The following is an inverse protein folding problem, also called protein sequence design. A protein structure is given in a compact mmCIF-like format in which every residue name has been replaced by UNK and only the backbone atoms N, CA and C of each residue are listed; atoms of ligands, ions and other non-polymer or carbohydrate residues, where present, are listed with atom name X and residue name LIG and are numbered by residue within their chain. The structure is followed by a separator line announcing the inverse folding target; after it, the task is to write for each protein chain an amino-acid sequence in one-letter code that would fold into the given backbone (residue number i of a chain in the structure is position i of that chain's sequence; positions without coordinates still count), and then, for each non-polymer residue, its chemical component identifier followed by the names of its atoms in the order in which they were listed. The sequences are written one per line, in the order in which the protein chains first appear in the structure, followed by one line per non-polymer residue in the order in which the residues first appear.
data_IF_201327938466
#
_entry.id   IF_201327938466
#
_cell.length_a   1.000
_cell.length_b   1.000
_cell.length_c   1.000
_cell.angle_alpha   90.00
_cell.angle_beta   90.00
_cell.angle_gamma   90.00
#
_symmetry.space_group_name_H-M   'P 1'
#
loop_
_entity.id
_entity.type
_entity.pdbx_description
1 polymer ?
#
# COMPACT_ATOMS: atom_id res chain seq x y z
N UNK A 1 1.82 -12.59 6.81
CA UNK A 1 0.67 -12.75 6.70
C UNK A 1 0.15 -11.64 5.89
N UNK A 2 -1.01 -11.36 5.35
CA UNK A 2 -1.69 -10.35 5.23
C UNK A 2 -2.81 -10.06 5.09
N UNK A 3 -3.26 -8.22 6.51
CA UNK A 3 -4.59 -8.21 6.80
C UNK A 3 -5.22 -7.77 6.12
N UNK A 4 -6.38 -7.64 5.59
CA UNK A 4 -7.83 -7.14 5.06
C UNK A 4 -8.54 -7.10 6.19
N UNK A 5 -9.64 -5.38 5.92
CA UNK A 5 -10.36 -4.75 6.38
C UNK A 5 -10.91 -4.32 5.51
N UNK A 6 -11.82 -4.98 5.15
CA UNK A 6 -13.04 -4.23 4.19
C UNK A 6 -14.03 -4.12 4.39
N UNK A 7 -14.86 -3.04 3.74
CA UNK A 7 -16.52 -2.44 4.27
C UNK A 7 -17.11 -3.73 4.53
N UNK A 8 -18.22 -4.53 4.68
CA UNK A 8 -19.42 -5.93 4.60
C UNK A 8 -20.64 -5.49 5.21
N UNK A 9 -21.48 -6.35 4.81
CA UNK A 9 -22.93 -6.52 5.64
C UNK A 9 -22.78 -7.49 6.57
N UNK A 10 -23.38 -7.17 7.44
CA UNK A 10 -23.46 -8.23 8.79
C UNK A 10 -24.36 -9.23 8.56
N UNK A 11 -23.71 -10.26 8.62
CA UNK A 11 -24.87 -12.05 8.56
C UNK A 11 -25.63 -11.74 9.37
N UNK A 12 -25.81 -11.22 10.31
CA UNK A 12 -26.50 -11.20 12.16
C UNK A 12 -27.62 -10.69 12.01
N UNK A 13 -27.58 -8.80 11.73
CA UNK A 13 -28.14 -7.92 11.69
C UNK A 13 -28.68 -7.27 10.08
N UNK A 14 -29.87 -7.58 9.94
CA UNK A 14 -30.09 -7.37 8.32
C UNK A 14 -30.20 -5.52 8.53
N UNK A 15 -29.11 -5.66 7.35
CA UNK A 15 -28.44 -4.03 6.55
C UNK A 15 -27.90 -3.44 7.69
N UNK A 16 -26.98 -3.53 8.69
CA UNK A 16 -26.23 -3.43 8.94
C UNK A 16 -25.33 -3.06 8.27
N UNK A 17 -24.24 -2.36 8.61
CA UNK A 17 -22.87 -2.01 7.95
C UNK A 17 -22.02 -2.58 9.12
N UNK A 18 -20.68 -3.38 8.57
CA UNK A 18 -19.86 -4.41 9.30
C UNK A 18 -18.74 -4.45 8.62
N UNK A 19 -17.57 -4.83 9.26
CA UNK A 19 -16.18 -4.92 8.31
C UNK A 19 -16.19 -6.13 8.26
N UNK A 20 -15.04 -6.88 7.55
CA UNK A 20 -15.01 -8.53 7.19
C UNK A 20 -13.32 -8.06 7.59
N UNK A 21 -12.55 -8.81 8.48
CA UNK A 21 -11.35 -9.00 8.29
C UNK A 21 -11.29 -10.40 7.72
N UNK A 22 -9.93 -10.27 7.02
CA UNK A 22 -9.65 -11.65 6.36
C UNK A 22 -7.60 -11.18 6.23
N UNK A 23 -7.28 -12.46 6.90
CA UNK A 23 -5.93 -13.03 6.96
C UNK A 23 -5.80 -13.52 5.89
N UNK A 24 -4.98 -13.17 4.98
CA UNK A 24 -4.49 -14.12 3.89
C UNK A 24 -2.69 -14.64 4.26
N UNK A 25 -2.33 -15.68 3.88
CA UNK A 25 -1.17 -16.21 4.01
C UNK A 25 -0.31 -16.94 3.54
N UNK A 26 0.72 -16.82 3.35
CA UNK A 26 1.99 -17.91 2.30
C UNK A 26 2.98 -18.18 3.63
N UNK A 27 3.55 -19.43 3.21
CA UNK A 27 4.20 -19.97 4.03
C UNK A 27 4.79 -20.87 3.31
N UNK A 28 6.62 -20.79 3.72
CA UNK A 28 7.31 -21.52 2.59
C UNK A 28 7.56 -23.08 3.44
N UNK A 29 6.99 -24.07 3.25
CA UNK A 29 6.80 -25.28 4.09
C UNK A 29 5.38 -25.89 4.30
N UNK A 30 5.31 -27.03 4.66
CA UNK A 30 3.96 -27.77 5.27
C UNK A 30 3.02 -26.85 6.05
N UNK A 31 1.67 -27.32 6.04
CA UNK A 31 1.14 -27.18 6.89
C UNK A 31 1.04 -27.86 8.12
N UNK A 32 1.93 -28.95 8.26
CA UNK A 32 1.83 -29.64 9.60
C UNK A 32 3.42 -28.94 10.46
N UNK A 33 4.23 -28.13 9.71
CA UNK A 33 5.12 -27.22 9.78
C UNK A 33 4.96 -25.90 10.89
N UNK A 34 3.53 -25.31 9.89
CA UNK A 34 3.20 -24.21 10.37
C UNK A 34 2.43 -23.92 11.01
N UNK A 35 1.11 -25.16 11.19
CA UNK A 35 0.06 -25.26 12.71
C UNK A 35 1.08 -24.98 14.22
N UNK A 36 1.90 -26.00 14.69
CA UNK A 36 2.87 -25.47 15.92
C UNK A 36 3.38 -24.32 16.15
N UNK A 37 3.77 -23.47 14.74
CA UNK A 37 4.50 -21.90 15.01
C UNK A 37 3.03 -21.42 15.16
N UNK A 38 2.08 -21.33 14.52
CA UNK A 38 1.11 -20.68 15.21
C UNK A 38 0.18 -20.77 15.91
N UNK A 39 0.35 -22.18 16.67
CA UNK A 39 -0.78 -22.26 18.05
C UNK A 39 0.75 -21.45 18.89
N UNK A 40 2.13 -21.54 18.79
CA UNK A 40 2.75 -20.74 19.47
C UNK A 40 2.88 -19.34 19.40
N UNK A 41 2.60 -18.45 18.66
CA UNK A 41 2.88 -17.14 18.05
C UNK A 41 1.70 -16.61 17.85
N UNK A 42 0.42 -17.22 17.33
CA UNK A 42 -0.53 -16.44 17.06
C UNK A 42 -1.91 -17.14 17.53
N UNK A 43 -2.30 -17.74 18.83
CA UNK A 43 -2.38 -18.65 18.61
C UNK A 43 -4.66 -17.86 18.60
N UNK A 44 -4.56 -17.04 18.57
CA UNK A 44 -5.97 -16.21 18.62
C UNK A 44 -6.50 -16.34 17.21
N UNK A 45 -5.55 -16.46 16.10
CA UNK A 45 -6.17 -16.71 15.21
C UNK A 45 -7.02 -18.34 14.74
N UNK A 46 -6.76 -19.16 15.78
CA UNK A 46 -7.30 -20.53 15.54
C UNK A 46 -7.14 -20.59 14.23
N UNK A 47 -5.83 -20.95 13.00
CA UNK A 47 -5.61 -21.20 12.30
C UNK A 47 -5.64 -22.94 12.07
N UNK A 48 -6.43 -23.49 11.96
CA UNK A 48 -6.76 -25.07 11.38
C UNK A 48 -6.13 -25.59 9.93
N UNK A 49 -5.78 -26.66 10.36
CA UNK A 49 -5.48 -27.49 8.67
C UNK A 49 -6.36 -27.61 7.78
N UNK A 50 -7.39 -27.31 7.86
CA UNK A 50 -8.70 -27.43 6.53
C UNK A 50 -9.03 -25.94 5.81
N UNK A 51 -7.62 -24.89 6.92
CA UNK A 51 -7.93 -23.87 6.23
C UNK A 51 -6.52 -23.38 5.60
N UNK A 52 -6.25 -24.66 5.56
CA UNK A 52 -4.46 -24.93 4.81
C UNK A 52 -4.23 -25.24 3.51
N UNK A 53 -4.13 -24.91 2.33
CA UNK A 53 -4.39 -25.33 1.19
C UNK A 53 -2.34 -25.75 0.78
N UNK A 54 -2.12 -26.78 0.49
CA UNK A 54 -0.47 -26.78 0.13
C UNK A 54 -0.33 -26.84 -1.36
N UNK A 55 0.25 -26.00 -2.08
CA UNK A 55 0.48 -25.48 -3.22
C UNK A 55 1.97 -26.15 -3.81
N UNK A 56 2.45 -25.91 -4.89
CA UNK A 56 3.73 -25.14 -5.43
C UNK A 56 3.32 -23.64 -5.70
N UNK A 57 4.97 -22.94 -5.70
CA UNK A 57 4.93 -21.64 -5.11
C UNK A 57 4.13 -20.95 -6.68
N UNK A 58 4.03 -21.40 -7.59
CA UNK A 58 3.52 -20.70 -8.66
C UNK A 58 1.90 -20.77 -9.06
N UNK A 59 1.26 -22.11 -8.17
CA UNK A 59 0.51 -21.75 -7.58
C UNK A 59 -0.59 -21.38 -6.82
N UNK A 60 0.51 -20.76 -6.12
CA UNK A 60 0.12 -19.99 -4.86
C UNK A 60 0.08 -17.96 -5.20
N UNK A 61 0.78 -17.90 -6.73
CA UNK A 61 1.15 -16.69 -7.07
C UNK A 61 -0.81 -16.60 -8.14
N UNK A 62 -1.63 -17.65 -8.76
CA UNK A 62 -2.35 -17.70 -9.09
C UNK A 62 -3.48 -17.57 -7.91
N UNK A 63 -3.07 -17.90 -6.56
CA UNK A 63 -4.21 -17.85 -5.58
C UNK A 63 -4.11 -16.81 -4.82
N UNK A 64 -2.97 -15.56 -4.76
CA UNK A 64 -3.13 -14.74 -4.65
C UNK A 64 -3.76 -13.67 -5.78
N UNK A 65 -3.59 -14.03 -6.97
CA UNK A 65 -4.24 -13.09 -8.19
C UNK A 65 -5.79 -13.20 -7.67
N UNK A 66 -6.71 -14.39 -7.49
CA UNK A 66 -7.90 -14.36 -7.61
C UNK A 66 -7.61 -15.87 -7.01
N UNK A 67 -8.30 -15.83 -5.64
CA UNK A 67 -8.67 -17.65 -4.84
C UNK A 67 -9.68 -17.92 -5.36
N UNK A 68 -9.84 -17.84 -6.25
CA UNK A 68 -10.84 -18.74 -7.14
C UNK A 68 -10.28 -19.40 -8.37
N UNK A 69 -9.10 -19.58 -8.51
CA UNK A 69 -8.48 -19.59 -9.67
C UNK A 69 -7.88 -21.46 -9.56
N UNK A 70 -7.97 -21.29 -8.17
CA UNK A 70 -7.47 -22.76 -7.41
C UNK A 70 -8.57 -24.14 -8.10
N UNK A 71 -9.42 -23.01 -7.16
CA UNK A 71 -11.00 -23.87 -7.80
C UNK A 71 -11.46 -24.31 -8.45
N UNK A 72 -11.65 -23.30 -9.88
CA UNK A 72 -11.27 -23.36 -10.67
C UNK A 72 -10.39 -24.12 -11.96
N UNK A 73 -9.53 -24.76 -11.24
CA UNK A 73 -8.34 -25.48 -11.96
C UNK A 73 -7.61 -24.52 -12.84
N UNK A 74 -7.20 -23.62 -12.80
CA UNK A 74 -6.67 -22.46 -13.61
C UNK A 74 -5.26 -23.06 -13.74
N UNK A 75 -4.71 -23.07 -14.66
CA UNK A 75 -3.53 -23.54 -14.94
C UNK A 75 -2.29 -21.86 -15.07
N UNK A 76 -1.06 -21.81 -14.58
CA UNK A 76 0.13 -20.94 -14.51
C UNK A 76 0.23 -19.91 -15.71
N UNK A 77 -0.26 -21.22 -16.78
CA UNK A 77 -0.56 -20.34 -18.70
C UNK A 77 -1.28 -19.23 -18.52
N UNK A 78 -2.46 -19.17 -17.81
CA UNK A 78 -3.08 -18.17 -17.74
C UNK A 78 -2.76 -16.92 -17.30
N UNK A 79 -1.52 -16.75 -16.43
CA UNK A 79 -0.15 -15.40 -16.29
C UNK A 79 0.26 -15.19 -17.66
N UNK A 80 0.34 -15.52 -18.72
CA UNK A 80 0.74 -15.48 -19.80
C UNK A 80 0.10 -14.33 -20.56
N UNK A 81 -1.49 -14.26 -19.67
CA UNK A 81 -3.12 -13.40 -20.72
C UNK A 81 -2.38 -11.81 -20.05
N UNK A 82 -2.54 -10.92 -21.68
CA UNK A 82 -2.08 -9.58 -21.34
C UNK A 82 -3.48 -9.35 -21.54
N UNK A 83 -4.37 -9.50 -21.76
CA UNK A 83 -5.85 -8.76 -22.43
C UNK A 83 -6.18 -7.73 -21.35
N UNK A 84 -6.02 -6.45 -21.60
CA UNK A 84 -6.25 -5.80 -20.41
C UNK A 84 -7.43 -5.06 -20.70
N UNK A 85 -8.95 -5.25 -21.91
CA UNK A 85 -9.62 -4.17 -22.19
C UNK A 85 -10.66 -4.03 -21.17
N UNK A 86 -10.47 -4.12 -19.83
CA UNK A 86 -10.90 -3.07 -18.76
C UNK A 86 -10.42 -2.87 -18.02
N UNK A 87 -10.83 -1.40 -17.53
CA UNK A 87 -10.32 -0.64 -16.26
C UNK A 87 -11.62 -0.16 -15.37
N UNK A 88 -10.97 -0.22 -14.22
CA UNK A 88 -11.95 -0.15 -13.19
C UNK A 88 -11.47 2.08 -12.64
N UNK A 89 -11.85 2.58 -11.81
CA UNK A 89 -11.24 3.91 -11.24
C UNK A 89 -10.56 3.05 -9.95
N UNK A 90 -9.83 3.88 -9.55
CA UNK A 90 -9.19 3.53 -8.31
C UNK A 90 -8.06 4.34 -7.48
N UNK A 91 -8.84 4.55 -5.88
CA UNK A 91 -8.15 5.03 -5.11
C UNK A 91 -7.03 4.65 -4.92
N UNK A 92 -5.69 5.01 -4.22
CA UNK A 92 -4.92 4.47 -3.23
C UNK A 92 -4.05 5.17 -2.43
N UNK A 93 -4.08 5.08 -1.39
CA UNK A 93 -3.00 5.87 -0.16
C UNK A 93 -2.10 4.71 0.58
N UNK A 94 -1.33 5.16 1.03
CA UNK A 94 -0.49 4.28 1.72
C UNK A 94 0.34 4.67 3.41
N UNK A 95 0.41 4.57 4.13
CA UNK A 95 1.86 4.35 5.25
C UNK A 95 2.03 3.55 5.71
N UNK A 96 3.36 3.74 6.61
CA UNK A 96 3.87 2.75 7.47
C UNK A 96 3.64 3.10 9.23
N UNK A 97 3.42 1.86 9.47
CA UNK A 97 3.45 1.93 11.00
C UNK A 97 4.34 1.18 11.85
N UNK A 98 5.18 1.77 12.54
CA UNK A 98 5.88 1.96 13.43
C UNK A 98 6.16 1.37 15.48
N UNK A 99 4.95 1.61 15.72
CA UNK A 99 4.38 0.85 16.62
C UNK A 99 2.70 0.86 16.61
N UNK A 100 2.58 0.07 17.61
CA UNK A 100 0.74 -0.77 17.72
C UNK A 100 0.05 0.26 17.98
N UNK A 101 -0.76 0.16 16.93
CA UNK A 101 -2.23 0.83 16.46
C UNK A 101 -3.18 0.53 18.12
N UNK A 102 -2.88 1.58 18.81
CA UNK A 102 -3.75 1.37 20.22
C UNK A 102 -4.99 1.08 20.20
N UNK A 103 -5.99 -0.47 20.40
CA UNK A 103 -7.38 -0.94 20.51
C UNK A 103 -8.15 0.54 20.26
N UNK A 104 -8.30 1.51 21.07
CA UNK A 104 -9.49 2.49 20.74
C UNK A 104 -9.25 2.96 19.69
N UNK A 105 -8.50 3.52 19.16
CA UNK A 105 -7.42 3.78 17.26
C UNK A 105 -8.40 2.49 16.49
N UNK A 106 -8.12 1.29 16.87
CA UNK A 106 -8.75 0.36 15.56
C UNK A 106 -10.17 0.13 15.71
N UNK A 107 -10.94 0.43 17.30
CA UNK A 107 -11.94 0.58 17.28
C UNK A 107 -12.88 2.02 16.39
N UNK A 108 -11.89 2.88 16.54
CA UNK A 108 -12.37 3.98 15.76
C UNK A 108 -12.25 3.82 14.35
N UNK A 109 -11.25 3.37 13.42
CA UNK A 109 -11.38 2.65 12.45
C UNK A 109 -12.24 2.39 12.36
N UNK A 110 -12.24 0.99 13.06
CA UNK A 110 -13.67 -0.14 12.66
C UNK A 110 -14.61 0.61 12.36
N UNK A 111 -15.08 1.20 12.81
CA UNK A 111 -16.54 2.32 12.57
C UNK A 111 -16.44 3.10 11.25
N UNK A 112 -15.02 3.80 11.37
CA UNK A 112 -15.34 4.60 10.02
C UNK A 112 -15.03 3.61 8.78
N UNK A 113 -14.70 2.40 8.91
CA UNK A 113 -14.25 1.61 7.86
C UNK A 113 -15.65 1.46 7.03
N UNK A 114 -16.62 1.22 7.96
CA UNK A 114 -17.75 0.44 7.90
C UNK A 114 -19.04 1.80 7.24
N UNK A 115 -18.40 2.85 7.26
CA UNK A 115 -19.58 3.83 6.86
C UNK A 115 -19.52 5.03 5.57
N UNK A 116 -18.07 3.36 4.44
CA UNK A 116 -17.85 3.50 2.91
C UNK A 116 -17.52 2.26 2.40
N UNK A 117 -16.88 2.89 0.92
CA UNK A 117 -15.71 1.32 0.31
C UNK A 117 -14.98 0.99 0.47
N UNK A 118 -13.84 2.04 1.02
CA UNK A 118 -12.72 2.18 1.44
C UNK A 118 -12.03 0.70 1.88
N UNK A 119 -11.54 -0.23 1.65
CA UNK A 119 -10.85 -0.94 3.01
C UNK A 119 -9.23 -1.06 3.31
N UNK A 120 -8.59 -1.64 4.03
CA UNK A 120 -7.04 -1.53 4.59
C UNK A 120 -6.83 -2.42 4.33
N UNK A 121 -5.48 -2.77 3.82
CA UNK A 121 -4.51 -3.54 3.57
C UNK A 121 -3.76 -3.56 4.24
N UNK A 122 -3.04 -4.46 5.14
CA UNK A 122 -1.96 -4.48 6.14
C UNK A 122 -0.40 -5.65 5.68
N UNK A 123 0.02 -5.30 5.13
CA UNK A 123 1.48 -6.31 4.95
C UNK A 123 2.51 -5.78 5.87
N UNK A 124 2.75 -7.14 6.21
CA UNK A 124 3.97 -7.07 7.64
C UNK A 124 5.09 -6.97 7.06
N UNK A 125 6.14 -6.34 7.88
CA UNK A 125 7.40 -5.87 7.33
C UNK A 125 8.52 -6.58 8.62
N UNK A 126 9.71 -6.34 8.82
CA UNK A 126 10.40 -7.49 9.43
C UNK A 126 11.06 -8.21 8.46
N UNK A 127 11.64 -9.35 9.34
CA UNK A 127 12.17 -10.53 8.60
C UNK A 127 13.57 -9.66 7.59
N UNK A 128 13.87 -10.08 6.29
CA UNK A 128 14.81 -9.31 5.57
C UNK A 128 14.96 -8.44 5.31
N UNK A 129 13.22 -7.36 5.27
CA UNK A 129 13.47 -6.28 5.02
C UNK A 129 14.25 -5.29 6.46
N UNK A 130 14.14 -5.93 7.45
CA UNK A 130 14.82 -4.87 8.11
C UNK A 130 16.63 -5.29 8.83
N UNK A 131 16.55 -5.95 8.06
CA UNK A 131 18.23 -6.67 7.84
C UNK A 131 18.95 -5.49 6.55
N UNK A 132 17.84 -4.63 5.61
CA UNK A 132 18.43 -3.80 4.42
C UNK A 132 18.95 -2.55 4.90
N UNK A 133 19.80 -2.23 4.83
CA UNK A 133 20.11 -0.61 5.25
C UNK A 133 18.88 0.44 4.43
N UNK A 134 18.62 1.51 5.07
CA UNK A 134 17.58 2.17 4.61
C UNK A 134 18.14 2.55 3.31
N UNK A 135 19.73 3.36 3.26
CA UNK A 135 19.80 3.87 2.26
C UNK A 135 20.91 2.96 1.23
N UNK A 136 20.52 1.12 1.25
CA UNK A 136 21.23 0.74 0.00
C UNK A 136 20.20 0.89 -1.16
N UNK A 137 19.06 1.27 -1.45
CA UNK A 137 18.35 1.71 -2.16
C UNK A 137 17.27 3.16 -2.25
N UNK A 138 17.25 3.58 -3.27
CA UNK A 138 16.22 4.47 -3.41
C UNK A 138 14.69 4.30 -1.92
N UNK A 139 14.18 2.82 -2.02
CA UNK A 139 13.53 2.99 -1.52
C UNK A 139 13.62 2.63 0.27
N UNK A 140 13.47 3.40 1.12
CA UNK A 140 13.84 3.63 2.95
C UNK A 140 13.14 3.26 3.88
N UNK A 141 12.25 2.45 3.64
CA UNK A 141 11.24 1.92 4.41
C UNK A 141 11.56 0.46 5.16
N UNK A 142 12.50 0.46 6.14
CA UNK A 142 13.18 -0.86 6.45
C UNK A 142 13.15 -1.21 7.83
N UNK A 143 13.88 -1.07 8.82
CA UNK A 143 14.27 -1.32 9.78
C UNK A 143 13.13 -0.26 10.77
N UNK A 144 12.20 -1.12 11.52
CA UNK A 144 11.85 -0.18 12.62
C UNK A 144 10.15 0.08 12.36
N UNK A 145 10.32 -0.20 10.48
CA UNK A 145 8.44 -0.94 10.28
C UNK A 145 8.33 -1.61 10.50
N UNK A 146 6.64 -1.83 11.11
CA UNK A 146 5.77 -3.03 11.83
C UNK A 146 5.12 -3.39 10.74
N UNK A 147 4.65 -2.67 9.91
CA UNK A 147 4.07 -3.29 8.65
C UNK A 147 3.70 -1.83 7.72
N UNK A 148 3.38 -2.14 6.33
CA UNK A 148 3.17 -1.33 5.04
C UNK A 148 1.22 -1.17 5.17
N UNK A 149 0.44 -0.15 5.51
CA UNK A 149 -0.92 -0.26 5.18
C UNK A 149 -1.36 0.79 3.77
N UNK A 150 -1.97 0.12 3.30
CA UNK A 150 -2.17 0.71 2.02
C UNK A 150 -4.02 0.98 2.27
N UNK A 151 -4.61 1.94 1.49
CA UNK A 151 -6.40 2.20 1.64
C UNK A 151 -6.33 1.79 0.36
N UNK A 152 -7.39 1.08 0.10
CA UNK A 152 -7.83 0.96 -1.06
C UNK A 152 -9.43 0.86 -1.23
N UNK A 153 -9.95 1.40 -2.79
CA UNK A 153 -11.06 1.70 -3.19
C UNK A 153 -11.38 1.57 -4.58
N UNK A 154 -11.93 0.83 -4.74
CA UNK A 154 -12.22 0.35 -6.63
C UNK A 154 -13.38 0.66 -6.66
N UNK A 155 -13.97 1.09 -7.91
CA UNK A 155 -15.49 1.26 -8.04
C UNK A 155 -14.97 1.29 -9.75
N UNK A 156 -16.81 1.05 -10.29
CA UNK A 156 -17.17 1.09 -11.94
C UNK A 156 -17.99 2.40 -12.12
N UNK A 157 -18.88 2.30 -11.31
CA UNK A 157 -19.44 3.64 -11.85
C UNK A 157 -18.80 5.63 -11.61
N UNK A 158 -18.52 6.36 -12.32
CA UNK A 158 -17.78 7.17 -12.47
C UNK A 158 -18.42 8.50 -11.42
N UNK A 159 -19.65 8.44 -10.74
CA UNK A 159 -20.71 8.65 -10.18
C UNK A 159 -20.10 8.86 -8.61
N UNK A 160 -19.81 7.43 -8.26
CA UNK A 160 -19.32 7.01 -6.79
C UNK A 160 -17.74 8.12 -6.61
N UNK A 161 -17.41 8.32 -7.73
CA UNK A 161 -15.68 9.00 -7.45
C UNK A 161 -15.67 10.10 -6.21
N UNK A 162 -16.41 10.79 -6.15
CA UNK A 162 -16.46 12.15 -5.08
C UNK A 162 -16.46 11.40 -3.44
N UNK A 163 -17.85 10.17 -3.38
CA UNK A 163 -17.69 9.44 -2.06
C UNK A 163 -16.71 8.85 -1.76
N UNK A 164 -15.85 8.18 -2.80
CA UNK A 164 -14.90 6.97 -2.75
C UNK A 164 -13.48 7.72 -2.15
N UNK A 165 -13.29 8.87 -2.76
CA UNK A 165 -12.28 9.83 -2.72
C UNK A 165 -12.32 10.66 -0.91
N UNK A 166 -13.42 11.04 -1.00
CA UNK A 166 -13.61 11.42 0.91
C UNK A 166 -13.63 10.62 1.79
N UNK A 167 -14.05 9.29 1.38
CA UNK A 167 -13.77 8.11 2.43
C UNK A 167 -12.53 7.47 2.50
N UNK A 168 -11.61 7.25 1.74
CA UNK A 168 -10.26 7.52 1.57
C UNK A 168 -9.61 8.43 2.37
N UNK A 169 -9.97 9.92 1.67
CA UNK A 169 -9.12 10.86 3.05
C UNK A 169 -9.49 10.74 4.47
N UNK A 170 -10.83 10.84 4.73
CA UNK A 170 -11.61 10.41 5.97
C UNK A 170 -10.63 9.32 6.81
N UNK A 171 -10.33 8.27 6.20
CA UNK A 171 -9.62 7.18 6.96
C UNK A 171 -8.44 7.53 7.26
N UNK A 172 -7.45 7.77 5.88
CA UNK A 172 -6.53 8.83 5.81
C UNK A 172 -5.86 9.67 6.72
N UNK A 173 -6.89 10.63 7.19
CA UNK A 173 -6.43 11.86 7.81
C UNK A 173 -6.98 11.52 9.33
N UNK A 174 -8.19 10.35 9.69
CA UNK A 174 -7.90 9.63 11.00
C UNK A 174 -6.68 8.75 11.56
N UNK A 175 -6.38 8.20 10.91
CA UNK A 175 -5.14 7.46 11.34
C UNK A 175 -3.60 8.02 11.53
N UNK A 176 -3.80 9.66 10.84
CA UNK A 176 -2.50 10.27 11.33
C UNK A 176 -1.79 10.17 12.17
N UNK A 177 -2.39 9.94 13.39
CA UNK A 177 -1.57 9.96 15.30
C UNK A 177 -1.14 8.41 15.26
N UNK A 178 -1.57 7.75 14.41
CA UNK A 178 -0.93 6.08 14.79
C UNK A 178 0.21 5.44 13.92
N UNK A 179 0.43 6.32 12.18
CA UNK A 179 1.41 6.10 11.62
C UNK A 179 2.54 7.02 11.83
N UNK A 180 3.68 6.59 10.88
CA UNK A 180 5.16 7.33 11.08
C UNK A 180 5.00 8.55 10.91
N UNK A 181 6.28 9.64 11.38
CA UNK A 181 5.63 10.72 11.38
C UNK A 181 7.24 11.58 11.29
N UNK A 182 7.26 12.91 10.63
CA UNK A 182 8.61 13.21 10.53
C UNK A 182 9.44 12.84 9.72
N UNK A 183 9.25 12.02 8.44
CA UNK A 183 8.25 12.52 7.45
C UNK A 183 6.70 11.53 7.61
N UNK A 184 5.62 11.54 7.32
CA UNK A 184 4.47 10.63 7.19
C UNK A 184 5.21 9.95 5.60
N UNK A 185 5.43 8.93 6.15
CA UNK A 185 5.85 7.94 4.98
C UNK A 185 4.97 7.33 4.18
N UNK A 186 5.36 7.08 2.65
CA UNK A 186 4.83 6.78 1.63
C UNK A 186 5.22 5.93 0.70
N UNK A 187 4.69 5.43 -0.12
CA UNK A 187 5.04 4.38 -0.91
C UNK A 187 4.97 4.60 -2.42
N UNK A 188 6.26 5.13 -3.11
CA UNK A 188 5.78 5.67 -4.66
C UNK A 188 5.36 5.12 -5.81
N UNK A 189 5.04 3.65 -5.30
CA UNK A 189 4.10 2.58 -6.40
C UNK A 189 2.62 2.75 -6.33
N UNK A 190 2.60 3.32 -5.11
CA UNK A 190 0.97 4.22 -5.18
C UNK A 190 0.80 5.84 -4.35
N UNK A 191 1.26 5.96 -6.14
CA UNK A 191 1.55 7.18 -6.30
C UNK A 191 0.07 8.26 -5.96
N UNK A 192 0.53 9.30 -5.07
CA UNK A 192 -0.62 10.19 -4.60
C UNK A 192 -0.45 11.32 -4.55
N UNK A 193 -1.34 12.23 -5.64
CA UNK A 193 -1.08 13.56 -5.86
C UNK A 193 -1.34 14.46 -4.63
N UNK A 194 -2.20 13.93 -3.65
CA UNK A 194 -2.40 14.65 -2.54
C UNK A 194 -1.43 15.01 -1.47
N UNK A 195 -0.34 14.17 -1.15
CA UNK A 195 0.50 14.41 -0.42
C UNK A 195 1.44 15.41 -1.52
N UNK A 196 1.92 16.34 -2.49
CA UNK A 196 2.22 17.36 -2.87
C UNK A 196 2.47 17.13 -3.93
N UNK A 197 2.38 18.04 -5.31
CA UNK A 197 3.24 18.05 -6.36
C UNK A 197 3.94 19.09 -6.93
N UNK A 198 4.77 19.20 -7.76
CA UNK A 198 5.74 19.94 -8.39
C UNK A 198 5.61 20.73 -9.39
N UNK A 199 4.34 21.59 -9.35
CA UNK A 199 3.64 22.30 -10.38
C UNK A 199 4.78 23.44 -11.25
N UNK A 200 5.84 24.09 -10.35
CA UNK A 200 6.73 25.14 -10.67
C UNK A 200 7.58 24.68 -10.88
N UNK A 201 8.22 23.39 -11.05
CA UNK A 201 8.94 22.55 -11.32
C UNK A 201 10.24 23.32 -10.25
N UNK A 202 9.94 23.26 -8.77
CA UNK A 202 10.97 23.53 -7.56
C UNK A 202 11.67 22.47 -7.17
N UNK A 203 12.40 23.02 -6.55
CA UNK A 203 13.29 21.68 -5.52
C UNK A 203 12.68 21.76 -4.18
N UNK A 204 11.63 22.96 -3.54
CA UNK A 204 10.90 22.81 -2.27
C UNK A 204 9.67 22.57 -2.90
N UNK A 205 9.21 22.46 -3.58
CA UNK A 205 8.17 21.71 -4.06
C UNK A 205 8.04 20.32 -4.35
N UNK A 206 9.36 19.69 -4.59
CA UNK A 206 9.75 18.53 -4.95
C UNK A 206 9.60 17.72 -3.42
N UNK A 207 10.24 18.44 -2.59
CA UNK A 207 10.47 17.98 -1.53
C UNK A 207 9.80 17.52 -0.68
N UNK A 208 8.58 18.14 -0.55
CA UNK A 208 7.42 17.72 0.29
C UNK A 208 6.86 16.30 0.04
N UNK A 209 6.85 15.77 -1.04
CA UNK A 209 6.39 14.42 -1.42
C UNK A 209 7.91 13.58 -1.42
N UNK A 210 8.71 14.36 -1.94
CA UNK A 210 9.66 13.56 -2.00
C UNK A 210 10.42 12.97 -0.76
N UNK A 211 10.10 13.55 0.38
CA UNK A 211 11.02 13.16 1.54
C UNK A 211 9.74 12.09 2.35
N UNK A 212 8.66 12.18 1.60
CA UNK A 212 7.70 11.01 2.00
C UNK A 212 8.02 9.57 1.90
N UNK A 213 8.29 9.54 0.49
CA UNK A 213 8.42 8.37 -0.66
C UNK A 213 9.85 7.74 -0.39
N UNK A 214 10.73 8.66 -0.12
CA UNK A 214 12.49 8.17 -0.35
C UNK A 214 13.18 8.74 1.22
N UNK A 215 12.64 9.34 2.32
CA UNK A 215 13.59 9.47 3.22
C UNK A 215 14.28 10.62 3.27
N UNK A 216 15.60 10.30 3.78
CA UNK A 216 16.72 10.72 3.65
C UNK A 216 17.47 10.44 2.06
N UNK A 217 17.35 9.64 1.40
CA UNK A 217 17.94 8.87 0.23
C UNK A 217 17.32 10.34 -1.16
N UNK A 218 16.37 10.82 -0.59
CA UNK A 218 15.49 12.01 -1.57
C UNK A 218 16.99 13.03 -2.18
N UNK A 219 17.93 13.68 -1.21
CA UNK A 219 19.10 13.99 -1.78
C UNK A 219 20.03 13.54 -2.73
N UNK A 220 20.09 12.51 -2.33
CA UNK A 220 21.30 11.41 -3.44
C UNK A 220 20.45 11.50 -4.31
N UNK A 221 19.04 10.95 -4.69
CA UNK A 221 18.34 10.88 -5.91
C UNK A 221 18.24 12.39 -6.45
N UNK A 222 18.01 13.62 -5.82
CA UNK A 222 18.25 14.55 -6.83
C UNK A 222 19.51 15.36 -7.49
N UNK A 223 20.52 14.99 -6.48
CA UNK A 223 22.44 14.90 -7.12
C UNK A 223 21.88 14.36 -8.23
N UNK A 224 21.51 12.93 -8.37
CA UNK A 224 21.74 11.89 -9.21
C UNK A 224 20.88 12.50 -10.52
N UNK A 225 19.45 13.06 -10.42
CA UNK A 225 18.81 13.46 -11.63
C UNK A 225 19.27 14.78 -12.20
N UNK A 226 20.45 15.78 -11.15
CA UNK A 226 20.68 16.62 -11.96
C UNK A 226 21.89 16.13 -12.65
N UNK A 227 22.61 15.17 -12.37
CA UNK A 227 23.52 14.70 -13.01
C UNK A 227 22.98 14.30 -14.23
N UNK A 228 21.94 13.45 -14.48
CA UNK A 228 21.61 12.58 -15.94
C UNK A 228 20.53 13.32 -16.79
N UNK A 229 19.80 14.44 -16.05
CA UNK A 229 18.81 15.02 -17.16
C UNK A 229 18.55 16.75 -16.13
N UNK A 230 19.76 17.18 -16.39
CA UNK A 230 19.98 18.31 -16.29
C UNK A 230 18.76 19.22 -16.06
N UNK A 231 17.95 19.36 -17.50
CA UNK A 231 16.97 19.98 -17.99
C UNK A 231 15.74 19.57 -17.74
N UNK A 232 15.80 18.32 -17.09
CA UNK A 232 14.40 17.56 -16.32
C UNK A 232 13.33 17.81 -17.38
N UNK A 233 14.13 17.21 -18.03
CA UNK A 233 13.37 16.89 -19.86
C UNK A 233 12.37 15.19 -18.90
N UNK A 234 13.03 14.27 -18.22
CA UNK A 234 12.29 13.42 -17.72
C UNK A 234 10.95 13.71 -16.67
N UNK A 235 10.15 14.55 -16.68
CA UNK A 235 9.27 15.01 -15.41
C UNK A 235 7.68 14.82 -14.97
N UNK A 236 7.72 14.54 -14.38
CA UNK A 236 5.88 14.57 -14.29
C UNK A 236 5.17 15.68 -12.76
N UNK A 237 4.43 15.82 -12.16
CA UNK A 237 3.52 16.19 -11.40
C UNK A 237 4.07 15.97 -9.74
N UNK A 238 5.18 14.70 -9.91
CA UNK A 238 5.78 13.99 -8.92
C UNK A 238 7.54 13.74 -9.46
N UNK A 239 8.04 13.97 -10.05
CA UNK A 239 9.04 13.38 -10.25
C UNK A 239 10.14 14.16 -9.26
N UNK A 240 11.59 13.59 -9.30
CA UNK A 240 12.58 14.38 -8.81
C UNK A 240 13.09 15.60 -9.38
N UNK A 241 13.22 16.30 -8.52
CA UNK A 241 13.65 17.53 -8.91
C UNK A 241 15.05 17.86 -9.20
N UNK A 242 15.35 18.69 -10.39
CA UNK A 242 16.88 19.21 -10.31
C UNK A 242 16.93 20.17 -9.31
N UNK A 243 18.65 19.90 -8.60
CA UNK A 243 19.27 21.03 -7.85
C UNK A 243 19.26 22.18 -8.72
N UNK A 244 19.03 23.16 -9.06
CA UNK A 244 18.93 24.27 -9.96
C UNK A 244 18.61 25.31 -10.99
N UNK A 245 17.31 24.57 -11.07
CA UNK A 245 15.86 25.09 -11.57
C UNK A 245 16.13 26.53 -11.06
N UNK A 246 16.00 27.33 -11.27
CA UNK A 246 15.83 28.46 -11.84
C UNK A 246 14.93 28.78 -12.71
N UNK A 247 13.69 30.12 -12.91
CA UNK A 247 12.29 29.82 -13.75
C UNK A 247 13.55 29.54 -14.83
N UNK A 248 12.51 28.66 -15.90
CA UNK A 248 12.98 28.67 -17.54
C UNK A 248 13.35 29.98 -17.96
N UNK A 249 14.21 29.54 -18.85
CA UNK A 249 14.46 30.73 -19.85
C UNK A 249 13.10 31.36 -20.53
N UNK A 250 12.80 32.06 -20.67
CA UNK A 250 11.44 32.66 -21.40
C UNK A 250 11.92 32.31 -22.37
N UNK A 251 11.21 31.15 -23.85
CA UNK A 251 11.06 31.29 -24.89
C UNK A 251 11.55 32.60 -25.60
N UNK A 252 12.26 32.52 -26.43
CA UNK A 252 12.73 33.32 -27.33
C UNK A 252 11.83 33.32 -28.25
N UNK A 253 11.21 34.42 -28.97
CA UNK A 253 10.32 34.51 -30.30
C UNK A 253 10.64 33.58 -31.37
#
# INVERSE_FOLDING_TARGET
MRLLLQPSKSEVAKDAKTVKASVMALFLGGANELLPIMDKEFPLLGLKKENCTEVSWIQSVLWFNDDESLKKGDKPETLLNRDLNFAMFIKRKSDYVQKPIPRAGLEGLWKKIGMGKTGLVFNPYGGKMAEIPADATPFPHRKGTLFKMQYSVTWDNPADSQTNLDHTKELFNYMTPFVSQNPREAFLNYRDLDIGTNTKNSFQEGEVYGRKYFNGNFDRLVKVKTAVDPDNFFRNEQSIPVSGAGPAPAGKP
#
